data_IF_732974686147
#
_entry.id   IF_732974686147
#
_cell.length_a   1.000
_cell.length_b   1.000
_cell.length_c   1.000
_cell.angle_alpha   90.00
_cell.angle_beta   90.00
_cell.angle_gamma   90.00
#
_symmetry.space_group_name_H-M   'P 1'
#
loop_
_entity.id
_entity.type
_entity.pdbx_description
1 polymer ?
#
# COMPACT_ATOMS: atom_id res chain seq x y z
N UNK A 1 2.28 -20.20 5.39
CA UNK A 1 2.02 -18.71 5.50
C UNK A 1 1.44 -18.24 6.65
N UNK A 2 2.41 -18.34 7.49
CA UNK A 2 2.28 -17.30 8.69
C UNK A 2 2.44 -15.78 8.61
N UNK A 3 1.33 -14.97 8.57
CA UNK A 3 0.82 -13.91 8.44
C UNK A 3 1.71 -13.34 9.70
N UNK A 4 2.90 -12.54 10.33
CA UNK A 4 3.39 -11.98 11.29
C UNK A 4 2.30 -11.33 12.08
N UNK A 5 2.36 -11.93 13.29
CA UNK A 5 1.12 -11.13 14.39
C UNK A 5 0.57 -10.46 13.87
N UNK A 6 -0.55 -10.12 13.99
CA UNK A 6 -1.27 -8.84 13.34
C UNK A 6 -1.68 -7.88 14.75
N UNK A 7 -0.81 -6.41 14.56
CA UNK A 7 -0.98 -5.15 14.96
C UNK A 7 -2.57 -4.95 14.84
N UNK A 8 -3.24 -5.17 15.94
CA UNK A 8 -4.85 -4.46 17.38
C UNK A 8 -4.15 -3.81 17.25
N UNK A 9 -5.04 -2.58 16.68
CA UNK A 9 -4.98 -1.56 17.28
C UNK A 9 -6.94 -1.07 17.61
N UNK A 10 -6.67 -1.21 19.08
CA UNK A 10 -7.56 -1.25 20.30
C UNK A 10 -8.34 0.09 19.82
N UNK A 11 -9.95 0.67 18.92
CA UNK A 11 -10.07 2.01 19.55
C UNK A 11 -11.29 1.91 20.51
N UNK A 12 -10.89 2.61 21.60
CA UNK A 12 -12.03 2.62 22.20
C UNK A 12 -12.83 3.86 21.80
N UNK A 13 -14.24 3.61 22.19
CA UNK A 13 -15.05 4.86 22.28
C UNK A 13 -15.49 5.12 20.95
N UNK A 14 -17.54 4.87 20.58
CA UNK A 14 -18.48 5.67 20.81
C UNK A 14 -19.14 6.03 19.10
N UNK A 15 -20.40 5.29 19.24
CA UNK A 15 -20.66 5.78 18.32
C UNK A 15 -21.89 7.09 18.28
N UNK A 16 -21.68 8.12 17.32
CA UNK A 16 -23.12 8.98 17.14
C UNK A 16 -23.14 9.39 15.42
N UNK A 17 -24.45 9.48 15.29
CA UNK A 17 -25.00 9.57 14.10
C UNK A 17 -25.79 10.81 14.00
N UNK A 18 -25.45 11.61 12.85
CA UNK A 18 -26.09 12.79 12.82
C UNK A 18 -26.21 13.43 10.78
N UNK A 19 -26.85 12.99 10.18
CA UNK A 19 -27.41 13.41 8.56
C UNK A 19 -27.80 14.68 8.89
N UNK A 20 -27.35 15.81 7.81
CA UNK A 20 -28.57 16.91 7.61
C UNK A 20 -27.50 17.22 6.16
N UNK A 21 -29.01 17.00 5.32
CA UNK A 21 -28.94 17.36 3.58
C UNK A 21 -28.69 18.79 3.40
N UNK A 22 -28.59 19.48 2.65
CA UNK A 22 -28.66 20.54 1.66
C UNK A 22 -28.13 20.53 0.42
N UNK A 23 -29.23 20.92 -0.84
CA UNK A 23 -29.01 21.03 -1.86
C UNK A 23 -28.55 22.48 -2.33
N UNK A 24 -27.13 22.31 -3.37
CA UNK A 24 -27.27 23.67 -3.96
C UNK A 24 -26.76 23.25 -5.94
N UNK A 25 -27.26 23.94 -6.36
CA UNK A 25 -27.79 24.05 -7.75
C UNK A 25 -26.61 24.33 -8.76
N UNK A 26 -26.21 23.83 -10.19
CA UNK A 26 -25.05 23.74 -10.62
C UNK A 26 -25.45 25.05 -11.65
N UNK A 27 -23.46 25.25 -11.80
CA UNK A 27 -23.00 25.94 -13.11
C UNK A 27 -21.46 25.29 -13.00
N UNK A 28 -21.10 24.84 -14.29
CA UNK A 28 -19.62 24.14 -14.21
C UNK A 28 -18.79 25.19 -14.66
N UNK A 29 -19.05 26.85 -15.36
CA UNK A 29 -18.35 27.83 -15.74
C UNK A 29 -17.66 28.34 -14.71
N UNK A 30 -18.87 28.58 -13.15
CA UNK A 30 -18.01 29.50 -12.12
C UNK A 30 -16.96 28.95 -11.21
N UNK A 31 -17.28 27.60 -11.36
CA UNK A 31 -16.03 26.59 -10.57
C UNK A 31 -14.80 26.64 -10.55
N UNK A 32 -14.45 27.07 -12.04
CA UNK A 32 -13.01 27.30 -12.39
C UNK A 32 -12.33 28.46 -12.22
N UNK A 33 -13.39 29.55 -11.96
CA UNK A 33 -12.52 30.61 -11.29
C UNK A 33 -12.72 30.96 -10.28
N UNK A 34 -13.51 30.12 -9.10
CA UNK A 34 -13.27 30.31 -7.79
C UNK A 34 -12.19 29.65 -7.20
N UNK A 35 -11.16 29.08 -8.08
CA UNK A 35 -10.40 28.24 -8.13
C UNK A 35 -8.97 29.02 -8.51
N UNK A 36 -9.27 29.99 -8.88
CA UNK A 36 -8.32 30.99 -9.26
C UNK A 36 -7.86 31.83 -8.05
N UNK A 37 -9.22 32.58 -7.28
CA UNK A 37 -9.12 33.28 -6.43
C UNK A 37 -8.63 33.10 -5.06
N UNK A 38 -8.65 32.30 -4.74
CA UNK A 38 -8.21 31.68 -3.38
C UNK A 38 -6.96 30.83 -3.07
N UNK A 39 -6.34 30.77 -4.45
CA UNK A 39 -4.83 30.70 -4.08
C UNK A 39 -3.57 31.60 -3.65
N UNK A 40 -3.95 32.45 -2.90
CA UNK A 40 -3.22 33.83 -2.45
C UNK A 40 -2.60 33.90 -1.55
N UNK A 41 -3.23 33.42 -0.13
CA UNK A 41 -2.59 33.43 0.92
C UNK A 41 -2.52 31.95 1.93
N UNK A 42 -1.57 31.82 2.20
CA UNK A 42 -1.04 30.31 3.07
C UNK A 42 -0.70 30.42 4.81
N UNK A 43 -0.43 29.36 4.58
CA UNK A 43 0.63 29.09 6.58
C UNK A 43 -0.72 28.07 7.16
N UNK A 44 -0.77 26.92 7.56
CA UNK A 44 -0.13 26.63 8.86
C UNK A 44 0.24 25.21 9.03
N UNK A 45 1.38 25.13 10.29
CA UNK A 45 1.83 23.81 10.33
C UNK A 45 1.46 22.61 11.30
N UNK A 46 2.21 21.39 11.01
CA UNK A 46 1.08 19.93 11.80
C UNK A 46 2.10 19.64 13.07
N UNK A 47 1.36 19.24 14.11
CA UNK A 47 1.58 18.27 15.23
C UNK A 47 1.09 17.15 15.41
N UNK A 48 0.93 16.13 15.46
CA UNK A 48 0.75 14.83 16.04
C UNK A 48 0.53 12.96 15.54
N UNK A 49 1.31 12.14 16.01
CA UNK A 49 1.87 11.06 15.78
C UNK A 49 0.05 10.05 15.76
N UNK A 50 -0.59 9.69 15.05
CA UNK A 50 -1.38 8.72 14.84
C UNK A 50 -1.69 8.14 13.76
N UNK A 51 -1.52 6.77 13.13
CA UNK A 51 -1.92 6.20 11.95
C UNK A 51 -3.42 6.29 12.36
N UNK A 52 -3.74 7.53 11.01
CA UNK A 52 -5.16 7.89 10.36
C UNK A 52 -5.38 7.15 9.41
N UNK A 53 -6.95 6.25 8.94
CA UNK A 53 -7.49 5.60 7.92
C UNK A 53 -6.91 4.65 7.39
N UNK A 54 -6.65 3.39 8.13
CA UNK A 54 -6.68 2.02 8.02
C UNK A 54 -6.97 1.59 9.53
N UNK A 55 -7.82 0.48 9.36
CA UNK A 55 -7.47 -0.69 10.00
C UNK A 55 -7.65 -2.32 9.48
N UNK A 56 -6.90 -3.39 10.38
CA UNK A 56 -6.64 -4.30 9.79
C UNK A 56 -7.60 -5.09 10.89
N UNK A 57 -8.27 -5.71 10.27
CA UNK A 57 -9.50 -6.52 11.01
C UNK A 57 -8.79 -8.42 10.19
N UNK A 58 -9.37 -8.68 11.62
CA UNK A 58 -9.25 -10.13 11.52
C UNK A 58 -11.09 -10.48 11.67
N UNK A 59 -11.64 -11.36 10.40
CA UNK A 59 -12.69 -11.84 10.15
C UNK A 59 -12.67 -13.50 10.66
N UNK A 60 -12.64 -14.13 11.80
CA UNK A 60 -12.76 -15.56 12.11
C UNK A 60 -11.09 -16.30 12.05
N UNK A 61 -11.31 -17.30 12.56
CA UNK A 61 -10.03 -17.96 12.68
C UNK A 61 -8.97 -17.97 11.31
N UNK A 62 -9.44 -17.87 10.79
CA UNK A 62 -9.27 -18.50 8.89
C UNK A 62 -9.06 -17.19 7.80
N UNK A 63 -9.51 -15.64 8.06
CA UNK A 63 -9.02 -14.74 7.38
C UNK A 63 -8.90 -13.31 7.71
N UNK A 64 -8.31 -12.95 7.31
CA UNK A 64 -8.17 -11.30 7.50
C UNK A 64 -8.16 -10.25 6.68
N UNK A 65 -8.85 -9.09 7.11
CA UNK A 65 -9.44 -7.84 6.05
C UNK A 65 -8.82 -6.79 6.87
N UNK A 66 -8.68 -5.97 5.15
CA UNK A 66 -7.80 -4.68 5.18
C UNK A 66 -9.05 -4.12 4.94
N UNK A 67 -9.16 -2.79 5.04
CA UNK A 67 -9.91 -1.80 5.27
C UNK A 67 -9.38 -0.05 4.74
N UNK A 68 -10.00 0.88 3.47
CA UNK A 68 -9.44 1.73 3.22
C UNK A 68 -10.80 2.99 3.32
N UNK A 69 -10.74 4.25 4.06
CA UNK A 69 -11.33 4.74 4.32
C UNK A 69 -11.72 6.28 3.62
N UNK A 70 -12.34 7.26 3.78
CA UNK A 70 -12.42 8.54 3.04
C UNK A 70 -12.55 9.41 4.33
N UNK A 71 -12.01 10.50 4.06
CA UNK A 71 -11.74 11.59 4.94
C UNK A 71 -12.93 11.72 6.16
N UNK A 72 -14.01 11.53 5.17
CA UNK A 72 -15.06 11.56 6.25
C UNK A 72 -14.76 10.35 7.47
N UNK A 73 -14.38 9.19 7.05
CA UNK A 73 -14.18 7.85 7.78
C UNK A 73 -15.36 6.93 7.26
N UNK A 74 -15.64 7.26 6.04
CA UNK A 74 -16.78 6.08 5.72
C UNK A 74 -15.70 4.98 4.99
N UNK A 75 -15.77 3.89 4.88
CA UNK A 75 -15.09 2.63 4.51
C UNK A 75 -15.49 2.29 3.00
N UNK A 76 -14.53 2.89 1.99
CA UNK A 76 -14.70 3.24 0.62
C UNK A 76 -14.37 1.93 0.30
N UNK A 77 -13.22 0.82 0.64
CA UNK A 77 -12.87 -0.22 0.09
C UNK A 77 -12.50 -1.10 0.98
N UNK A 78 -12.46 -2.63 0.43
CA UNK A 78 -12.11 -3.44 1.65
C UNK A 78 -11.68 -4.92 0.85
N UNK A 79 -11.04 -5.40 1.80
CA UNK A 79 -10.43 -6.72 0.94
C UNK A 79 -10.43 -8.04 2.37
N UNK A 80 -9.97 -9.31 1.67
CA UNK A 80 -10.40 -10.61 2.53
C UNK A 80 -9.32 -11.16 2.16
N UNK A 81 -8.76 -11.82 2.98
CA UNK A 81 -7.04 -12.89 2.50
C UNK A 81 -7.42 -13.42 3.54
N UNK A 82 -7.36 -15.14 2.86
CA UNK A 82 -7.49 -16.21 3.63
C UNK A 82 -5.70 -16.78 4.22
N UNK A 83 -5.74 -17.30 4.89
CA UNK A 83 -4.79 -17.83 5.53
C UNK A 83 -4.32 -18.78 5.32
N UNK A 84 -5.54 -19.58 5.45
CA UNK A 84 -5.00 -21.13 5.16
C UNK A 84 -5.14 -21.55 3.55
N UNK A 85 -4.01 -22.05 3.13
CA UNK A 85 -4.24 -22.99 1.99
C UNK A 85 -5.11 -24.01 1.80
N UNK A 86 -5.95 -23.73 0.94
CA UNK A 86 -7.31 -24.75 0.30
C UNK A 86 -7.39 -24.19 -1.21
N UNK A 87 -6.47 -25.73 -2.01
CA UNK A 87 -6.38 -25.82 -3.74
C UNK A 87 -7.58 -26.16 -3.78
N UNK A 88 -8.31 -26.97 -3.49
CA UNK A 88 -9.96 -27.37 -3.87
C UNK A 88 -10.80 -26.53 -3.98
N UNK A 89 -10.41 -25.19 -2.96
CA UNK A 89 -11.36 -24.05 -3.21
C UNK A 89 -11.42 -22.77 -3.97
N UNK A 90 -9.95 -23.11 -4.17
CA UNK A 90 -9.28 -21.88 -4.64
C UNK A 90 -8.45 -21.75 -5.61
N UNK A 91 -8.60 -21.56 -7.16
CA UNK A 91 -7.23 -21.22 -7.85
C UNK A 91 -6.12 -21.09 -7.78
N UNK A 92 -5.87 -20.29 -6.85
CA UNK A 92 -4.41 -19.47 -5.91
C UNK A 92 -4.22 -20.53 -4.38
N UNK A 93 -4.56 -21.48 -4.17
CA UNK A 93 -4.91 -22.22 -2.62
C UNK A 93 -5.21 -21.12 -1.76
N UNK A 94 -5.24 -19.92 -2.01
CA UNK A 94 -5.89 -18.79 -0.95
C UNK A 94 -7.08 -18.11 -1.01
N UNK A 95 -7.88 -17.78 -0.19
CA UNK A 95 -9.23 -16.79 -0.71
C UNK A 95 -8.21 -15.24 -0.63
N UNK A 96 -8.93 -14.48 -1.16
CA UNK A 96 -8.57 -13.32 -2.15
C UNK A 96 -9.94 -13.20 -2.81
N UNK A 97 -10.36 -11.68 -1.80
CA UNK A 97 -11.92 -11.33 -1.89
C UNK A 97 -12.04 -9.57 -1.87
N UNK A 98 -12.48 -9.47 -2.92
CA UNK A 98 -13.08 -7.71 -2.59
C UNK A 98 -14.13 -7.61 -2.21
N UNK A 99 -14.67 -6.77 -0.77
CA UNK A 99 -15.46 -6.87 -0.66
C UNK A 99 -16.95 -5.97 -1.56
N UNK A 100 -18.10 -6.36 -1.20
CA UNK A 100 -19.14 -6.02 -1.83
C UNK A 100 -19.47 -4.44 -1.69
N UNK A 101 -19.41 -3.81 -2.45
CA UNK A 101 -19.39 -2.12 -2.04
C UNK A 101 -17.90 -1.53 -2.44
N UNK A 102 -17.30 -1.71 -2.40
CA UNK A 102 -16.01 -1.39 -2.76
C UNK A 102 -16.18 -0.84 -3.76
N UNK A 103 -15.34 0.55 -3.63
CA UNK A 103 -14.89 1.34 -5.00
C UNK A 103 -13.55 1.27 -5.78
N UNK A 104 -13.64 0.51 -6.94
CA UNK A 104 -12.49 -0.05 -7.37
C UNK A 104 -11.64 0.72 -7.57
N UNK A 105 -11.78 2.49 -7.81
CA UNK A 105 -10.78 3.13 -8.49
C UNK A 105 -10.00 4.11 -6.39
N UNK A 106 -10.40 3.60 -5.97
CA UNK A 106 -9.72 4.27 -4.50
C UNK A 106 -8.69 2.89 -3.83
N UNK A 107 -8.97 1.75 -4.64
CA UNK A 107 -7.73 0.69 -3.66
C UNK A 107 -7.93 0.52 -2.10
N UNK A 108 -7.08 -0.23 -1.61
CA UNK A 108 -6.77 -0.53 -0.18
C UNK A 108 -6.13 0.66 0.19
N UNK A 109 -5.34 1.43 1.04
CA UNK A 109 -4.60 2.10 1.33
C UNK A 109 -4.51 1.87 3.29
N UNK A 110 -3.30 3.08 3.07
CA UNK A 110 -3.12 3.27 4.85
C UNK A 110 -1.72 4.13 4.99
N UNK A 111 -1.87 5.34 5.89
CA UNK A 111 -1.04 5.80 6.10
C UNK A 111 -0.15 5.58 7.62
N UNK A 112 1.43 6.35 6.82
CA UNK A 112 2.22 6.19 7.72
C UNK A 112 2.82 7.61 8.42
N UNK A 113 2.62 7.70 9.35
CA UNK A 113 2.92 9.51 9.47
C UNK A 113 1.84 10.37 8.51
N UNK A 114 2.60 11.88 8.47
CA UNK A 114 1.79 12.46 7.67
C UNK A 114 1.89 12.03 5.80
N UNK A 115 1.11 11.68 5.15
CA UNK A 115 1.41 11.17 3.91
C UNK A 115 2.04 12.38 3.25
N UNK A 116 3.45 12.16 2.61
CA UNK A 116 3.73 13.21 1.24
C UNK A 116 3.93 12.40 -0.05
N UNK A 117 4.28 11.16 0.08
CA UNK A 117 4.66 10.19 -0.40
C UNK A 117 3.64 9.37 -1.12
N UNK A 118 3.20 8.78 -2.02
CA UNK A 118 2.30 7.61 -2.32
C UNK A 118 3.26 6.66 -3.06
N UNK A 119 3.20 5.10 -2.46
CA UNK A 119 3.40 4.33 -2.88
C UNK A 119 2.40 3.17 -3.40
N UNK A 120 2.59 2.51 -4.86
CA UNK A 120 1.75 1.88 -5.15
C UNK A 120 1.93 0.21 -4.76
N UNK A 121 1.28 -0.71 -5.26
CA UNK A 121 1.53 -2.04 -5.06
C UNK A 121 0.47 -3.01 -5.94
N UNK A 122 0.63 -3.71 -6.63
CA UNK A 122 -0.06 -4.28 -7.80
C UNK A 122 -1.77 -5.13 -6.10
N UNK A 123 -1.27 -6.09 -5.29
CA UNK A 123 -1.78 -6.02 -5.01
C UNK A 123 -1.78 -5.94 -3.28
N UNK A 124 -2.59 -6.14 -2.07
CA UNK A 124 -2.77 -5.88 -0.87
C UNK A 124 -1.35 -7.30 0.20
N UNK A 125 -1.02 -8.08 -0.55
CA UNK A 125 0.07 -8.91 0.08
C UNK A 125 1.12 -8.36 -0.55
N UNK A 126 1.41 -7.74 -1.62
CA UNK A 126 2.47 -7.01 -2.38
C UNK A 126 2.89 -5.71 -1.33
N UNK A 127 1.80 -5.22 -0.72
CA UNK A 127 2.02 -4.11 -0.22
C UNK A 127 2.52 -4.69 1.36
N UNK A 128 1.45 -5.76 2.22
CA UNK A 128 2.35 -5.83 3.30
C UNK A 128 3.69 -6.39 3.26
N UNK A 129 4.55 -6.84 2.28
CA UNK A 129 5.66 -7.89 2.17
C UNK A 129 6.45 -6.56 2.01
N UNK A 130 6.11 -5.89 0.76
CA UNK A 130 7.47 -4.75 0.96
C UNK A 130 7.14 -3.42 2.08
N UNK A 131 5.91 -3.68 2.58
CA UNK A 131 6.06 -2.65 4.35
C UNK A 131 7.14 -3.78 4.99
N UNK A 132 6.50 -5.13 5.18
CA UNK A 132 7.85 -6.00 6.18
C UNK A 132 8.93 -5.48 5.92
N UNK A 133 9.40 -5.55 4.88
CA UNK A 133 11.13 -5.50 4.22
C UNK A 133 11.67 -4.18 4.46
N UNK A 134 10.29 -2.77 4.66
CA UNK A 134 11.57 -1.92 4.60
C UNK A 134 10.45 -0.75 5.99
N UNK A 135 9.96 -1.39 7.04
CA UNK A 135 9.69 -0.96 8.22
C UNK A 135 10.44 0.58 8.52
N UNK A 136 11.69 0.46 8.42
CA UNK A 136 12.95 1.21 8.90
C UNK A 136 12.90 2.38 7.90
N UNK A 137 12.37 2.68 6.81
CA UNK A 137 12.72 3.57 5.51
C UNK A 137 10.97 3.92 5.72
N UNK A 138 10.40 3.81 5.91
CA UNK A 138 8.75 3.96 5.70
C UNK A 138 8.45 5.15 6.41
N UNK A 139 8.61 6.71 6.70
CA UNK A 139 7.83 7.55 7.18
C UNK A 139 7.29 8.65 6.10
N UNK A 140 6.24 8.94 6.70
CA UNK A 140 5.35 9.85 6.01
C UNK A 140 4.83 9.88 4.91
N UNK A 141 4.08 8.36 4.54
CA UNK A 141 3.73 7.69 3.46
C UNK A 141 2.43 7.02 3.46
N UNK A 142 1.87 7.25 2.19
CA UNK A 142 0.60 6.50 2.00
C UNK A 142 0.92 4.99 1.23
N UNK A 143 0.65 4.27 1.80
CA UNK A 143 0.88 3.27 0.96
C UNK A 143 -0.97 2.47 0.31
N UNK A 144 -0.42 2.02 -0.96
CA UNK A 144 -1.66 1.75 -1.55
C UNK A 144 -1.55 0.47 -2.67
N UNK A 145 -2.16 -0.56 -2.30
CA UNK A 145 -3.01 -1.52 -2.84
C UNK A 145 -3.62 -1.30 -4.04
N UNK A 146 -3.73 -1.21 -5.21
CA UNK A 146 -4.66 -0.83 -6.35
C UNK A 146 -5.83 -2.03 -6.53
N UNK A 147 -5.24 -3.87 -6.09
CA UNK A 147 -5.94 -4.36 -6.34
C UNK A 147 -5.90 -4.85 -7.70
N UNK A 148 -5.20 -5.06 -8.18
CA UNK A 148 -5.04 -5.04 -10.03
C UNK A 148 -4.31 -3.61 -10.90
N UNK A 149 -3.47 -3.48 -11.46
CA UNK A 149 -2.82 -2.47 -12.00
C UNK A 149 -3.68 -1.65 -12.60
N UNK A 150 -4.37 -0.20 -11.82
CA UNK A 150 -5.53 0.62 -12.07
C UNK A 150 -5.10 1.78 -12.38
N UNK A 151 -5.17 2.34 -13.40
CA UNK A 151 -4.40 4.25 -13.48
C UNK A 151 -5.48 4.90 -12.71
N UNK A 152 -6.80 4.68 -12.26
CA UNK A 152 -8.02 5.24 -11.80
C UNK A 152 -7.62 5.75 -10.46
N UNK A 153 -6.69 4.61 -9.67
CA UNK A 153 -6.61 4.30 -8.17
C UNK A 153 -5.25 5.32 -8.26
N UNK A 154 -3.93 5.38 -9.27
CA UNK A 154 -3.13 6.44 -8.70
C UNK A 154 -3.68 7.73 -9.37
N UNK A 155 -4.62 7.74 -9.79
CA UNK A 155 -4.92 9.23 -10.18
C UNK A 155 -6.05 9.67 -8.88
N UNK A 156 -6.85 9.11 -8.26
CA UNK A 156 -7.16 9.37 -7.35
C UNK A 156 -6.92 9.76 -5.88
N UNK A 157 -6.00 8.60 -5.97
CA UNK A 157 -4.50 8.91 -4.55
C UNK A 157 -4.07 10.35 -4.67
N UNK A 158 -3.32 10.38 -5.89
CA UNK A 158 -2.88 11.57 -6.11
C UNK A 158 -3.33 12.40 -5.96
N UNK A 159 -4.94 12.79 -6.34
CA UNK A 159 -5.15 14.14 -6.26
C UNK A 159 -6.15 14.27 -5.21
N UNK A 160 -6.15 13.19 -3.95
CA UNK A 160 -6.83 12.81 -2.66
C UNK A 160 -5.22 13.73 -1.98
N UNK A 161 -4.36 13.45 -1.92
CA UNK A 161 -3.09 13.95 -1.31
C UNK A 161 -2.79 15.00 -1.64
N UNK A 162 -2.97 15.64 -2.91
CA UNK A 162 -3.02 17.04 -3.30
C UNK A 162 -4.07 17.87 -2.33
N UNK A 163 -5.31 17.30 -2.66
CA UNK A 163 -6.24 18.20 -1.63
C UNK A 163 -5.96 17.98 -0.10
N UNK A 164 -5.38 17.23 0.28
CA UNK A 164 -4.63 16.96 1.78
C UNK A 164 -4.03 17.45 2.26
N UNK A 165 -3.20 18.03 1.70
CA UNK A 165 -1.62 19.01 1.29
C UNK A 165 -2.13 20.50 1.63
N UNK A 166 -3.71 20.79 0.40
CA UNK A 166 -4.28 21.69 0.81
C UNK A 166 -5.17 22.09 1.51
N UNK A 167 -5.56 21.35 2.40
CA UNK A 167 -6.49 21.45 3.26
C UNK A 167 -8.08 21.40 2.12
N UNK A 168 -8.36 20.85 1.37
CA UNK A 168 -9.73 20.90 0.56
C UNK A 168 -10.33 19.95 0.33
N UNK A 169 -10.38 18.89 1.72
CA UNK A 169 -10.92 17.60 1.88
C UNK A 169 -12.36 17.34 0.77
N UNK A 170 -13.43 18.13 0.86
CA UNK A 170 -14.04 18.59 0.54
C UNK A 170 -14.78 18.34 -1.26
N UNK A 171 -13.56 18.72 -1.81
CA UNK A 171 -13.43 18.32 -3.35
C UNK A 171 -13.38 17.57 -3.27
N UNK A 172 -13.19 16.27 -2.66
CA UNK A 172 -13.07 14.79 -2.93
C UNK A 172 -14.44 14.33 -2.78
N UNK A 173 -15.33 14.42 -2.24
CA UNK A 173 -17.21 14.49 -2.28
C UNK A 173 -17.39 14.51 -3.81
N UNK A 174 -17.24 15.76 -4.68
CA UNK A 174 -17.11 16.04 -5.75
C UNK A 174 -16.83 15.34 -7.31
N UNK A 175 -15.75 14.16 -7.01
CA UNK A 175 -14.62 13.39 -7.88
C UNK A 175 -15.68 12.90 -8.73
N UNK A 176 -15.85 12.74 -9.65
CA UNK A 176 -16.83 12.21 -10.68
C UNK A 176 -15.10 10.75 -11.24
N UNK A 177 -15.68 9.63 -10.70
CA UNK A 177 -14.69 8.20 -11.10
C UNK A 177 -14.18 8.24 -12.54
N UNK A 178 -15.80 8.39 -13.55
CA UNK A 178 -15.21 8.37 -14.97
C UNK A 178 -14.31 9.50 -15.58
N UNK A 179 -13.91 10.31 -14.36
CA UNK A 179 -12.86 11.40 -15.18
C UNK A 179 -11.62 11.35 -14.15
N UNK A 180 -11.44 10.05 -13.59
CA UNK A 180 -10.07 9.79 -12.79
C UNK A 180 -8.59 10.19 -13.97
N UNK A 181 -8.77 9.62 -14.83
CA UNK A 181 -7.97 9.84 -16.09
C UNK A 181 -7.29 11.50 -16.39
N UNK A 182 -8.69 12.16 -16.45
CA UNK A 182 -7.98 13.66 -16.87
C UNK A 182 -7.80 14.48 -15.59
N UNK A 183 -8.35 13.70 -14.37
CA UNK A 183 -7.90 14.61 -13.37
C UNK A 183 -6.49 14.32 -12.95
N UNK A 184 -5.73 13.28 -13.03
CA UNK A 184 -4.41 13.68 -13.16
C UNK A 184 -3.68 13.82 -14.23
N UNK A 185 -3.94 13.97 -15.20
CA UNK A 185 -3.45 15.01 -16.18
C UNK A 185 -3.97 16.60 -16.15
N UNK A 186 -4.96 17.17 -15.48
CA UNK A 186 -4.98 18.04 -14.98
C UNK A 186 -3.85 19.27 -13.64
N UNK A 187 -3.90 17.63 -12.48
CA UNK A 187 -2.51 18.04 -11.76
C UNK A 187 -1.41 18.03 -12.47
N UNK A 188 -0.93 17.72 -13.44
CA UNK A 188 0.34 17.85 -13.91
C UNK A 188 0.38 19.16 -15.00
N UNK A 189 -0.86 19.24 -15.46
CA UNK A 189 -0.71 20.72 -16.19
C UNK A 189 -0.86 21.87 -15.32
N UNK A 190 -1.83 21.98 -14.69
CA UNK A 190 -1.97 22.60 -14.01
C UNK A 190 -1.57 22.95 -12.27
N UNK A 191 -0.93 22.58 -11.82
CA UNK A 191 -0.52 22.16 -10.10
C UNK A 191 1.05 22.26 -10.65
N UNK A 192 1.88 22.92 -9.38
CA UNK A 192 3.08 22.72 -9.34
C UNK A 192 3.14 21.66 -8.58
N UNK A 193 2.56 20.72 -7.90
CA UNK A 193 2.36 19.73 -7.08
C UNK A 193 3.30 18.32 -7.18
N UNK A 194 4.01 18.22 -8.89
CA UNK A 194 5.11 17.31 -9.26
C UNK A 194 6.04 18.25 -9.21
N UNK A 195 6.33 19.52 -9.57
CA UNK A 195 7.80 20.46 -9.55
C UNK A 195 8.36 20.48 -7.87
N UNK A 196 6.94 20.48 -6.90
CA UNK A 196 7.33 20.58 -5.22
C UNK A 196 7.65 19.67 -4.96
N UNK A 197 7.12 18.03 -5.26
CA UNK A 197 7.20 16.99 -5.10
C UNK A 197 7.48 15.80 -6.15
N UNK A 198 8.90 15.46 -6.71
CA UNK A 198 9.31 15.58 -7.56
C UNK A 198 9.45 13.85 -7.55
N UNK A 199 9.72 13.14 -6.11
CA UNK A 199 9.66 11.39 -5.65
C UNK A 199 7.92 11.20 -5.08
N UNK A 200 6.63 12.14 -5.54
CA UNK A 200 5.75 11.99 -4.84
C UNK A 200 5.03 10.75 -4.76
N UNK A 201 5.48 10.05 -5.87
CA UNK A 201 4.44 8.57 -6.75
C UNK A 201 6.14 7.45 -6.56
N UNK A 202 5.79 6.76 -6.26
CA UNK A 202 6.50 5.12 -6.12
C UNK A 202 5.63 4.14 -6.88
N UNK A 203 6.35 3.37 -7.83
CA UNK A 203 5.51 2.24 -8.66
C UNK A 203 5.95 1.01 -7.76
N UNK A 204 5.84 0.13 -6.38
CA UNK A 204 6.56 -0.79 -6.30
C UNK A 204 5.59 -2.44 -6.53
N UNK A 205 5.37 -2.26 -7.99
CA UNK A 205 4.53 -3.07 -8.57
C UNK A 205 5.84 -4.62 -8.81
N UNK A 206 4.99 -6.07 -9.05
CA UNK A 206 5.56 -7.19 -9.68
C UNK A 206 6.45 -6.44 -10.82
N UNK A 207 7.58 -7.53 -10.44
CA UNK A 207 8.93 -7.58 -12.06
C UNK A 207 8.21 -8.71 -12.77
N UNK A 208 7.50 -8.09 -13.65
CA UNK A 208 7.24 -8.80 -14.44
C UNK A 208 6.52 -8.08 -15.67
N UNK A 209 6.27 -9.31 -17.03
CA UNK A 209 5.78 -8.19 -18.14
C UNK A 209 4.98 -6.99 -17.92
N UNK A 210 3.51 -7.57 -17.62
CA UNK A 210 2.62 -6.26 -17.35
C UNK A 210 2.89 -5.86 -16.19
N UNK A 211 3.07 -5.50 -14.81
CA UNK A 211 3.82 -4.97 -14.23
C UNK A 211 5.17 -3.72 -15.00
N UNK A 212 5.89 -4.16 -15.74
CA UNK A 212 6.81 -3.38 -16.40
C UNK A 212 6.35 -2.40 -17.83
N UNK A 213 5.42 -3.31 -18.46
CA UNK A 213 4.31 -2.85 -19.16
C UNK A 213 3.78 -1.54 -18.62
N UNK A 214 3.23 -1.33 -17.40
CA UNK A 214 2.58 -0.75 -16.47
C UNK A 214 3.21 0.52 -16.30
N UNK A 215 4.36 0.44 -15.80
CA UNK A 215 5.41 1.68 -15.36
C UNK A 215 5.39 2.25 -16.60
N UNK A 216 6.05 1.54 -17.91
CA UNK A 216 6.32 2.29 -19.15
C UNK A 216 5.16 3.23 -19.33
N UNK A 217 3.94 2.80 -19.52
CA UNK A 217 2.67 3.37 -19.88
C UNK A 217 2.26 4.77 -19.06
N UNK A 218 2.91 5.13 -18.08
CA UNK A 218 2.77 5.80 -16.82
C UNK A 218 3.89 6.43 -17.15
N UNK A 219 5.07 6.08 -17.55
CA UNK A 219 6.50 7.23 -17.83
C UNK A 219 5.95 7.83 -19.11
N UNK A 220 5.51 6.81 -20.06
CA UNK A 220 5.03 7.58 -21.13
C UNK A 220 3.83 8.63 -21.33
N UNK A 221 3.04 8.68 -20.22
CA UNK A 221 2.49 9.79 -19.89
C UNK A 221 2.83 10.99 -19.16
N UNK A 222 4.31 10.77 -19.08
CA UNK A 222 4.79 12.14 -18.29
C UNK A 222 4.70 12.02 -16.98
N UNK A 223 4.39 10.97 -16.23
CA UNK A 223 3.70 11.23 -14.72
C UNK A 223 5.68 11.15 -13.82
N UNK A 224 5.75 11.97 -13.15
CA UNK A 224 7.00 12.02 -12.32
C UNK A 224 7.18 10.64 -10.96
N UNK A 225 7.16 9.63 -11.75
CA UNK A 225 7.29 8.35 -11.01
C UNK A 225 8.76 7.35 -10.86
N UNK A 226 8.86 7.12 -10.07
CA UNK A 226 10.24 6.56 -9.24
C UNK A 226 9.44 4.82 -9.03
N UNK A 227 10.21 3.96 -9.78
CA UNK A 227 9.90 2.62 -10.01
C UNK A 227 11.15 2.28 -8.55
N UNK A 228 10.33 1.05 -7.92
CA UNK A 228 11.00 0.29 -6.95
C UNK A 228 10.11 -1.13 -7.25
N UNK A 229 10.98 -1.99 -8.39
CA UNK A 229 10.69 -3.37 -8.20
C UNK A 229 11.57 -4.31 -7.79
N UNK A 230 10.78 -5.52 -7.45
CA UNK A 230 11.07 -6.68 -6.36
C UNK A 230 12.56 -6.62 -7.31
N UNK A 231 13.95 -7.18 -6.76
CA UNK A 231 14.81 -7.76 -7.52
C UNK A 231 14.57 -9.24 -8.63
N UNK A 232 15.12 -9.37 -9.93
CA UNK A 232 15.35 -10.74 -10.21
C UNK A 232 16.07 -11.76 -9.41
N UNK A 233 15.86 -12.77 -9.75
CA UNK A 233 16.55 -13.79 -8.87
C UNK A 233 17.52 -14.31 -9.86
N UNK A 234 19.40 -14.58 -9.77
CA UNK A 234 19.33 -15.92 -11.14
C UNK A 234 19.09 -15.55 -11.82
N UNK A 235 18.42 -16.36 -12.92
CA UNK A 235 18.40 -16.36 -14.20
C UNK A 235 16.47 -16.31 -14.73
N UNK A 236 15.74 -16.11 -13.01
CA UNK A 236 14.26 -15.53 -13.30
C UNK A 236 14.27 -14.06 -14.12
N UNK A 237 12.90 -14.35 -14.69
CA UNK A 237 13.03 -13.46 -15.60
C UNK A 237 11.11 -12.71 -14.80
N UNK A 238 10.88 -13.06 -13.48
CA UNK A 238 9.59 -12.54 -12.51
C UNK A 238 10.30 -12.09 -11.52
N UNK A 239 9.54 -11.62 -10.68
CA UNK A 239 9.65 -11.20 -9.30
C UNK A 239 8.96 -10.91 -8.59
N UNK A 240 8.00 -11.14 -7.55
CA UNK A 240 7.04 -10.51 -6.36
C UNK A 240 7.60 -10.60 -5.33
N UNK A 241 7.03 -9.40 -4.56
CA UNK A 241 7.55 -8.69 -3.29
C UNK A 241 7.46 -9.99 -2.08
N UNK A 242 6.63 -10.75 -2.28
CA UNK A 242 6.17 -11.89 -1.27
C UNK A 242 7.15 -13.08 -1.57
N UNK A 243 7.67 -13.20 -2.37
CA UNK A 243 8.52 -14.13 -2.55
C UNK A 243 10.01 -13.52 -1.83
N UNK A 244 10.51 -12.96 -2.45
CA UNK A 244 11.55 -11.45 -1.13
C UNK A 244 11.47 -11.85 0.29
N UNK A 245 10.58 -11.69 0.45
CA UNK A 245 9.60 -12.20 1.59
C UNK A 245 10.25 -12.98 2.54
N UNK A 246 9.24 -14.72 1.29
CA UNK A 246 9.53 -15.58 1.82
C UNK A 246 11.52 -16.37 2.14
N UNK A 247 11.69 -15.85 1.45
CA UNK A 247 13.10 -16.05 1.04
C UNK A 247 14.12 -15.27 2.57
N UNK A 248 13.94 -14.14 2.61
CA UNK A 248 14.48 -13.94 3.73
C UNK A 248 14.20 -14.49 4.94
N UNK A 249 13.24 -15.31 5.36
CA UNK A 249 12.62 -15.32 6.16
C UNK A 249 13.54 -17.17 6.38
N UNK A 250 13.63 -17.38 5.03
CA UNK A 250 14.24 -18.84 4.71
C UNK A 250 15.77 -18.95 5.03
N UNK A 251 16.40 -18.06 4.98
CA UNK A 251 17.97 -17.73 5.17
C UNK A 251 17.91 -17.39 6.22
N UNK A 252 17.32 -15.83 7.08
CA UNK A 252 17.11 -16.24 8.43
C UNK A 252 17.20 -17.31 9.07
N UNK A 253 15.93 -18.30 8.73
CA UNK A 253 15.52 -19.60 9.62
C UNK A 253 17.09 -20.43 9.70
N UNK A 254 17.71 -20.49 8.32
CA UNK A 254 18.95 -21.15 8.15
C UNK A 254 20.10 -20.43 8.89
N UNK A 255 20.28 -19.72 9.18
CA UNK A 255 21.56 -18.05 9.98
C UNK A 255 21.03 -18.42 11.19
N UNK A 256 20.19 -19.11 12.15
CA UNK A 256 19.79 -18.99 13.51
C UNK A 256 20.23 -20.30 13.58
N UNK A 257 19.66 -21.79 12.23
CA UNK A 257 19.89 -23.36 12.35
C UNK A 257 21.17 -23.75 12.68
N UNK A 258 22.25 -22.77 11.71
CA UNK A 258 23.62 -22.81 11.58
C UNK A 258 24.31 -22.22 12.77
N UNK A 259 23.74 -21.16 13.45
CA UNK A 259 24.57 -20.49 14.57
C UNK A 259 24.24 -21.67 15.69
N UNK A 260 22.82 -22.20 16.08
CA UNK A 260 22.67 -23.22 17.26
C UNK A 260 22.93 -24.44 16.90
N UNK A 261 23.22 -24.67 15.39
CA UNK A 261 24.62 -25.92 15.65
C UNK A 261 25.75 -25.57 16.08
N UNK A 262 26.83 -24.34 15.60
CA UNK A 262 27.43 -23.92 15.98
C UNK A 262 28.24 -24.04 16.96
N UNK A 263 26.94 -23.46 18.02
CA UNK A 263 26.94 -23.08 19.53
C UNK A 263 26.89 -24.95 20.20
N UNK A 264 26.05 -25.86 19.51
CA UNK A 264 25.91 -27.16 19.75
C UNK A 264 27.41 -27.65 19.66
N UNK A 265 28.14 -27.56 18.74
CA UNK A 265 29.08 -27.96 18.61
C UNK A 265 30.69 -27.10 19.21
N UNK A 266 30.39 -26.30 19.59
CA UNK A 266 31.36 -25.72 20.98
C UNK A 266 30.74 -25.91 22.09
N UNK A 267 29.94 -26.07 22.81
CA UNK A 267 29.37 -27.17 23.83
C UNK A 267 29.39 -28.14 24.24
N UNK A 268 29.13 -29.05 23.01
CA UNK A 268 29.30 -30.58 23.05
C UNK A 268 30.02 -31.09 21.90
N UNK A 269 31.55 -30.95 21.75
CA UNK A 269 32.40 -31.10 20.58
C UNK A 269 32.07 -33.06 20.17
N UNK A 270 31.82 -33.14 19.33
CA UNK A 270 31.94 -34.26 19.09
C UNK A 270 32.72 -35.56 19.21
N UNK A 271 32.44 -36.55 19.56
CA UNK A 271 33.24 -37.55 19.89
C UNK A 271 34.55 -37.69 19.33
N UNK A 272 36.02 -37.67 19.63
CA UNK A 272 36.74 -37.79 18.72
C UNK A 272 37.05 -39.03 18.68
N UNK A 273 37.19 -39.56 17.36
CA UNK A 273 37.38 -40.77 16.65
C UNK A 273 38.68 -41.23 16.98
N UNK A 274 38.96 -42.15 17.95
CA UNK A 274 40.20 -42.76 17.89
C UNK A 274 40.37 -43.76 16.79
N UNK A 275 41.72 -43.30 16.26
CA UNK A 275 41.95 -44.33 15.06
C UNK A 275 42.46 -45.36 16.05
N UNK A 276 41.58 -46.80 15.70
CA UNK A 276 42.21 -47.91 15.80
C UNK A 276 43.22 -47.96 15.31
N UNK A 277 44.21 -48.33 16.12
CA UNK A 277 45.52 -48.38 15.08
C UNK A 277 45.50 -50.06 15.00
N UNK A 278 45.46 -50.15 13.38
CA UNK A 278 45.35 -51.84 13.04
C UNK A 278 46.61 -51.97 12.72
N UNK A 279 46.96 -53.36 13.58
CA UNK A 279 48.05 -53.79 14.24
C UNK A 279 48.68 -54.62 13.13
#
# INVERSE_FOLDING_TARGET
MEIPSLIFCRRTTGWHTGLRHTRFGRNPRKAAQGILSALRTGRANPTSWKCRNSSLWSFGRWSAGTGSYDHNGVLQAASLQGLVKNEEKHDRGYLKKIMKGSHGHVGISFDIGNPKRLIFYESVIDMMSYYQLHQKQLSDVRLISMEGLKLSVIAYQTLRLAAEEQGKLAFLDTVNPSRLSHYLQAIQETTTFFQTHSNALTLAVDNDEAGREFCQKLSDKGLPLSQDLPPLQGLETKSDWNDIVKQQSELSLSDCIQTAQAQVNKNHPPPKRERAMEL
#
